data_IF_438586421170
#
_entry.id   IF_438586421170
#
_cell.length_a   1.000
_cell.length_b   1.000
_cell.length_c   1.000
_cell.angle_alpha   90.00
_cell.angle_beta   90.00
_cell.angle_gamma   90.00
#
_symmetry.space_group_name_H-M   'P 1'
#
loop_
_entity.id
_entity.type
_entity.pdbx_description
1 polymer ?
#
# COMPACT_ATOMS: atom_id res chain seq x y z
N UNK A 1 -0.48 -38.45 -4.53
CA UNK A 1 0.34 -37.11 -5.24
C UNK A 1 1.33 -36.60 -4.01
N UNK A 2 2.33 -36.56 -3.40
CA UNK A 2 2.55 -35.68 -1.95
C UNK A 2 3.51 -34.68 -3.17
N UNK A 3 2.21 -33.50 -3.01
CA UNK A 3 2.92 -31.87 -3.01
C UNK A 3 3.95 -31.31 -2.67
N UNK A 4 5.11 -30.65 -3.92
CA UNK A 4 6.39 -30.74 -3.40
C UNK A 4 6.29 -28.88 -2.82
N UNK A 5 7.44 -28.66 -1.90
CA UNK A 5 7.51 -27.54 -0.86
C UNK A 5 7.79 -26.45 -2.19
N UNK A 6 8.05 -26.78 -3.68
CA UNK A 6 8.87 -26.08 -4.76
C UNK A 6 7.17 -25.80 -5.49
N UNK A 7 6.08 -26.79 -5.76
CA UNK A 7 5.19 -26.54 -6.50
C UNK A 7 4.32 -25.61 -5.65
N UNK A 8 4.68 -25.59 -4.21
CA UNK A 8 3.81 -24.23 -3.62
C UNK A 8 4.28 -23.20 -3.07
N UNK A 9 5.23 -23.11 -4.27
CA UNK A 9 6.61 -21.92 -3.97
C UNK A 9 5.11 -20.56 -4.60
N UNK A 10 5.27 -19.49 -3.47
CA UNK A 10 4.59 -18.13 -3.96
C UNK A 10 5.00 -17.57 -5.21
N UNK A 11 4.29 -17.19 -5.97
CA UNK A 11 4.75 -16.46 -7.16
C UNK A 11 5.53 -14.67 -6.54
N UNK A 12 6.32 -14.41 -7.20
CA UNK A 12 7.47 -13.74 -6.66
C UNK A 12 6.24 -11.98 -6.60
N UNK A 13 5.33 -11.61 -7.34
CA UNK A 13 3.87 -10.69 -7.82
C UNK A 13 2.58 -11.60 -7.94
N UNK A 14 1.77 -10.87 -7.33
CA UNK A 14 0.81 -10.85 -7.84
C UNK A 14 -0.32 -10.05 -7.86
N UNK A 15 -1.46 -9.72 -8.73
CA UNK A 15 -2.92 -8.86 -8.57
C UNK A 15 -3.49 -8.67 -7.41
N UNK A 16 -3.71 -7.19 -7.32
CA UNK A 16 -4.70 -7.19 -5.89
C UNK A 16 -5.28 -5.27 -6.72
N UNK A 17 -6.33 -5.30 -5.66
CA UNK A 17 -7.22 -3.85 -5.72
C UNK A 17 -7.48 -3.34 -4.43
N UNK A 18 -7.15 -2.14 -4.62
CA UNK A 18 -7.22 -1.50 -3.55
C UNK A 18 -8.12 -0.67 -4.13
N UNK A 19 -9.36 0.03 -2.96
CA UNK A 19 -10.36 0.25 -2.92
C UNK A 19 -10.15 2.23 -2.63
N UNK A 20 -9.78 3.00 -3.50
CA UNK A 20 -8.99 3.97 -3.11
C UNK A 20 -10.16 5.30 -3.10
N UNK A 21 -10.70 5.72 -2.01
CA UNK A 21 -11.93 6.60 -1.71
C UNK A 21 -11.35 8.26 -2.62
N UNK A 22 -12.42 8.58 -3.73
CA UNK A 22 -12.28 9.43 -4.46
C UNK A 22 -13.53 10.37 -4.28
N UNK A 23 -13.11 11.61 -3.34
CA UNK A 23 -13.65 12.70 -3.15
C UNK A 23 -15.13 12.91 -4.38
N UNK A 24 -16.33 12.80 -4.36
CA UNK A 24 -17.59 12.83 -5.02
C UNK A 24 -18.03 11.46 -5.99
N UNK A 25 -17.20 10.81 -5.49
CA UNK A 25 -17.04 9.23 -6.76
C UNK A 25 -17.53 8.08 -5.87
N UNK A 26 -17.02 8.65 -4.35
CA UNK A 26 -16.90 7.22 -3.68
C UNK A 26 -15.49 6.12 -4.33
N UNK A 27 -15.51 4.69 -3.49
CA UNK A 27 -14.30 3.62 -3.46
C UNK A 27 -14.21 3.75 -4.74
N UNK A 28 -12.77 4.08 -5.45
CA UNK A 28 -12.78 3.74 -7.02
C UNK A 28 -11.83 2.47 -6.94
N UNK A 29 -12.13 1.23 -7.43
CA UNK A 29 -10.68 -0.22 -7.34
C UNK A 29 -10.14 0.80 -8.72
N UNK A 30 -8.86 0.72 -7.72
CA UNK A 30 -7.21 0.72 -8.52
C UNK A 30 -6.42 -0.17 -8.38
N UNK A 31 -6.43 -1.39 -9.88
CA UNK A 31 -5.63 -2.40 -10.25
C UNK A 31 -3.91 -2.29 -9.77
N UNK A 32 -3.64 -2.96 -8.84
CA UNK A 32 -1.93 -3.14 -8.12
C UNK A 32 -1.49 -4.30 -8.31
N UNK A 33 0.00 -4.30 -9.14
CA UNK A 33 0.44 -5.51 -8.89
C UNK A 33 1.58 -5.51 -7.43
N UNK A 34 1.17 -6.15 -6.54
CA UNK A 34 1.63 -6.46 -5.09
C UNK A 34 2.94 -7.45 -5.73
N UNK A 35 4.02 -6.90 -4.74
CA UNK A 35 5.47 -7.82 -4.22
C UNK A 35 4.70 -9.42 -3.10
N UNK A 36 5.28 -10.60 -3.45
CA UNK A 36 4.94 -11.54 -2.11
C UNK A 36 6.04 -10.93 -0.60
N UNK A 37 5.33 -10.96 0.04
CA UNK A 37 6.33 -11.08 0.94
C UNK A 37 6.04 -12.03 2.05
N UNK A 38 7.29 -12.95 2.61
CA UNK A 38 6.89 -13.64 3.57
C UNK A 38 6.60 -13.50 4.87
N UNK A 39 6.10 -14.21 6.20
CA UNK A 39 5.77 -13.75 7.01
C UNK A 39 6.83 -12.69 7.99
N UNK A 40 8.28 -13.13 7.54
CA UNK A 40 9.40 -12.24 8.47
C UNK A 40 9.01 -10.37 7.82
N UNK A 41 9.10 -10.81 6.46
CA UNK A 41 8.73 -9.61 5.76
C UNK A 41 7.30 -8.87 5.71
N UNK A 42 6.65 -9.45 6.03
CA UNK A 42 4.84 -9.16 6.56
C UNK A 42 5.35 -8.30 8.20
N UNK A 43 5.93 -9.15 9.09
CA UNK A 43 5.78 -8.46 10.45
C UNK A 43 6.90 -7.29 10.06
N UNK A 44 7.83 -7.22 9.95
CA UNK A 44 8.64 -5.99 9.41
C UNK A 44 8.38 -4.53 8.81
N UNK A 45 7.13 -5.06 7.65
CA UNK A 45 6.36 -4.00 7.54
C UNK A 45 5.12 -3.84 7.74
N UNK A 46 4.57 -4.72 8.97
CA UNK A 46 3.51 -4.30 9.90
C UNK A 46 4.26 -3.56 11.06
N UNK A 47 5.84 -3.54 11.00
CA UNK A 47 6.34 -2.86 12.42
C UNK A 47 6.73 -1.13 11.44
N UNK A 48 6.81 -1.24 10.20
CA UNK A 48 7.19 -0.19 9.79
C UNK A 48 5.56 0.71 9.51
N UNK A 49 4.93 0.12 9.51
CA UNK A 49 3.34 0.79 9.04
C UNK A 49 3.58 1.29 10.71
N UNK A 50 3.33 0.78 11.89
CA UNK A 50 3.12 1.36 13.10
C UNK A 50 3.72 2.09 13.21
N UNK A 51 5.87 2.13 12.79
CA UNK A 51 6.25 3.33 13.33
C UNK A 51 6.17 4.53 12.49
N UNK A 52 5.74 4.51 11.47
CA UNK A 52 5.41 5.87 10.73
C UNK A 52 3.63 6.29 10.97
N UNK A 53 2.88 5.27 11.66
CA UNK A 53 1.44 5.85 12.30
C UNK A 53 2.46 6.96 13.32
N UNK A 54 2.81 5.97 14.23
CA UNK A 54 3.68 7.11 15.45
C UNK A 54 4.09 7.73 15.17
N UNK A 55 5.08 7.84 14.41
CA UNK A 55 6.19 9.41 13.62
C UNK A 55 4.94 10.02 13.46
N UNK A 56 3.90 10.33 12.44
CA UNK A 56 3.17 11.20 12.07
C UNK A 56 1.90 10.97 12.78
N UNK A 57 1.59 10.53 13.66
CA UNK A 57 0.22 11.14 14.48
C UNK A 57 -0.10 12.50 14.71
N UNK A 58 -1.01 12.81 14.18
CA UNK A 58 -1.59 14.20 14.27
C UNK A 58 -2.87 13.99 15.14
N UNK A 59 -2.74 14.88 15.87
CA UNK A 59 -3.76 14.74 16.82
C UNK A 59 -4.84 16.42 16.63
N UNK A 60 -6.03 16.36 17.33
CA UNK A 60 -6.40 17.73 16.63
C UNK A 60 -5.69 19.14 17.61
N UNK A 61 -4.69 18.78 18.38
CA UNK A 61 -4.08 19.30 19.00
C UNK A 61 -2.77 19.60 18.84
N UNK A 62 -1.86 18.77 18.04
CA UNK A 62 -0.87 19.19 17.65
C UNK A 62 -1.11 18.08 15.86
N UNK A 63 -1.61 19.23 15.01
CA UNK A 63 -1.75 19.62 13.62
C UNK A 63 0.33 18.87 13.22
N UNK A 64 0.04 18.23 12.06
CA UNK A 64 1.57 18.20 11.65
C UNK A 64 1.63 19.70 10.63
N UNK A 65 2.90 19.67 10.70
CA UNK A 65 3.76 21.10 9.88
C UNK A 65 3.10 20.54 8.37
N UNK A 66 3.66 21.54 7.17
CA UNK A 66 3.37 21.94 5.94
C UNK A 66 5.06 20.56 6.17
N UNK A 67 5.94 20.43 6.42
CA UNK A 67 7.31 19.25 5.75
C UNK A 67 6.98 18.73 6.70
N UNK A 68 6.35 18.48 7.77
CA UNK A 68 6.52 16.92 8.21
C UNK A 68 4.89 16.04 7.49
N UNK A 69 4.37 17.20 6.94
CA UNK A 69 2.80 16.17 5.87
C UNK A 69 3.77 16.07 4.69
N UNK A 70 5.00 16.61 3.99
CA UNK A 70 5.61 16.09 2.64
C UNK A 70 6.80 14.94 3.29
N UNK A 71 7.50 14.97 4.54
CA UNK A 71 8.01 13.92 4.78
C UNK A 71 7.14 12.68 5.03
N UNK A 72 6.02 13.09 5.20
CA UNK A 72 5.27 11.73 5.66
C UNK A 72 4.95 11.15 4.36
N UNK A 73 4.33 11.94 3.56
CA UNK A 73 3.53 11.71 1.81
C UNK A 73 5.12 10.62 1.24
N UNK A 74 6.12 11.18 1.60
CA UNK A 74 7.32 10.73 0.70
C UNK A 74 7.74 9.65 1.28
N UNK A 75 7.41 8.94 2.79
CA UNK A 75 7.63 8.17 3.47
C UNK A 75 7.17 7.07 3.57
N UNK A 76 5.46 7.29 3.25
CA UNK A 76 4.64 6.40 2.60
C UNK A 76 4.68 5.93 1.34
N UNK A 77 5.20 6.94 0.47
CA UNK A 77 5.37 6.55 -0.99
C UNK A 77 6.40 5.08 -0.61
N UNK A 78 7.38 5.51 0.00
CA UNK A 78 8.55 4.50 0.34
C UNK A 78 8.23 3.09 0.41
N UNK A 79 6.71 3.14 1.27
CA UNK A 79 6.88 2.26 1.95
C UNK A 79 5.66 1.43 0.82
N UNK A 80 4.86 2.33 -0.04
CA UNK A 80 3.77 1.45 -1.14
C UNK A 80 5.01 1.01 -2.28
N UNK A 81 6.49 1.51 -2.40
CA UNK A 81 7.13 0.93 -3.22
C UNK A 81 7.68 -0.25 -3.13
N UNK A 82 7.53 -0.53 -1.67
CA UNK A 82 8.44 -2.14 -1.09
C UNK A 82 6.96 -3.04 -1.15
N UNK A 83 6.12 -2.52 -0.82
CA UNK A 83 4.53 -3.66 -1.29
C UNK A 83 4.01 -3.75 -2.93
N UNK A 84 4.02 -2.90 -3.97
CA UNK A 84 3.89 -2.45 -5.06
C UNK A 84 4.41 -2.67 -5.88
N UNK A 85 4.69 -3.49 -6.88
CA UNK A 85 5.27 -3.38 -8.25
C UNK A 85 5.29 -2.47 -8.97
N UNK A 86 3.77 -2.38 -9.18
CA UNK A 86 3.17 -1.74 -10.52
C UNK A 86 1.82 -1.53 -10.41
N UNK A 87 1.51 -0.03 -11.16
CA UNK A 87 0.02 0.34 -11.04
C UNK A 87 -0.32 0.02 -12.54
N UNK A 88 -1.93 0.56 -12.30
CA UNK A 88 -2.27 0.60 -13.66
C UNK A 88 -2.49 1.76 -14.18
N UNK A 89 -2.11 2.55 -13.80
CA UNK A 89 -1.17 4.20 -14.55
C UNK A 89 -0.55 4.19 -15.37
N UNK A 90 -0.73 5.41 -16.66
CA UNK A 90 0.16 5.49 -17.24
C UNK A 90 1.28 5.79 -17.24
N UNK A 91 1.55 6.74 -15.54
CA UNK A 91 2.53 7.42 -15.59
C UNK A 91 3.58 6.52 -14.80
N UNK A 92 4.49 6.60 -14.61
CA UNK A 92 5.89 6.07 -13.89
C UNK A 92 5.63 5.46 -12.64
N UNK A 93 5.57 4.28 -12.25
CA UNK A 93 5.37 3.93 -10.79
C UNK A 93 6.97 4.44 -10.02
N UNK A 94 6.83 6.11 -9.56
CA UNK A 94 7.98 6.25 -9.25
C UNK A 94 7.54 7.17 -7.71
N UNK A 95 8.51 7.24 -6.62
CA UNK A 95 7.90 7.95 -4.99
C UNK A 95 7.49 9.46 -5.15
N UNK A 96 7.62 10.03 -6.45
CA UNK A 96 7.15 11.45 -6.95
C UNK A 96 5.36 11.23 -7.40
N UNK A 97 5.69 10.50 -8.25
CA UNK A 97 3.82 10.38 -8.90
C UNK A 97 3.49 9.37 -8.06
N UNK A 98 3.30 8.93 -6.75
CA UNK A 98 2.73 8.30 -5.68
C UNK A 98 2.66 9.29 -4.30
N UNK A 99 3.57 10.31 -4.41
CA UNK A 99 3.32 11.22 -3.11
C UNK A 99 2.47 12.72 -4.22
N UNK A 100 2.53 12.08 -5.43
CA UNK A 100 1.38 13.69 -5.99
C UNK A 100 -0.62 12.69 -6.06
N UNK A 101 0.01 11.77 -6.24
CA UNK A 101 -1.48 10.49 -5.90
C UNK A 101 -2.00 11.29 -4.53
N UNK A 102 -0.95 11.10 -3.80
CA UNK A 102 -1.46 11.05 -2.24
C UNK A 102 -2.32 12.77 -1.48
N UNK A 103 -1.68 13.73 -2.41
CA UNK A 103 -1.68 14.93 -2.30
C UNK A 103 -3.20 15.17 -2.81
N UNK A 104 -3.44 14.84 -3.98
CA UNK A 104 -4.81 14.45 -4.67
C UNK A 104 -5.84 13.81 -3.72
N UNK A 105 -4.97 12.62 -3.44
CA UNK A 105 -6.23 11.30 -2.87
C UNK A 105 -6.14 10.99 -1.48
N UNK A 106 -6.15 12.41 -0.15
CA UNK A 106 -5.66 12.19 1.06
C UNK A 106 -6.22 10.82 1.67
N UNK A 107 -6.56 9.60 1.14
CA UNK A 107 -6.42 8.23 1.79
C UNK A 107 -6.27 7.47 1.59
N UNK A 108 -5.69 7.62 0.28
CA UNK A 108 -5.11 6.52 -0.78
C UNK A 108 -4.10 5.61 -0.27
N UNK A 109 -3.19 5.90 0.43
CA UNK A 109 -2.32 5.19 1.31
C UNK A 109 -3.18 3.88 2.20
N UNK A 110 -3.98 3.91 2.97
CA UNK A 110 -4.15 3.31 3.84
C UNK A 110 -5.32 2.08 2.75
N UNK A 111 -5.68 2.73 1.66
CA UNK A 111 -6.34 2.13 0.74
C UNK A 111 -5.43 0.61 0.27
N UNK A 112 -4.07 1.24 -0.48
CA UNK A 112 -3.27 0.51 -1.04
C UNK A 112 -3.21 -0.65 -0.15
N UNK A 113 -2.36 -0.18 1.35
CA UNK A 113 -2.48 -0.98 2.29
C UNK A 113 -2.83 -2.00 2.51
N UNK A 114 -4.60 -1.67 3.11
CA UNK A 114 -5.55 -2.51 3.24
C UNK A 114 -5.85 -3.77 2.14
N UNK A 115 -5.71 -3.07 0.71
CA UNK A 115 -5.93 -4.15 -0.55
C UNK A 115 -4.79 -4.87 -0.68
N UNK A 116 -3.47 -4.49 -0.20
CA UNK A 116 -2.22 -5.56 -0.42
C UNK A 116 -2.43 -6.66 0.92
N UNK A 117 -2.94 -6.01 2.10
CA UNK A 117 -3.16 -7.48 3.16
C UNK A 117 -4.27 -8.39 2.35
N UNK A 118 -5.60 -7.68 2.24
CA UNK A 118 -6.35 -8.48 1.45
C UNK A 118 -6.27 -9.31 0.65
N UNK A 119 -5.37 -8.99 -0.67
CA UNK A 119 -5.08 -9.48 -1.91
C UNK A 119 -3.59 -11.01 -1.35
N UNK A 120 -2.73 -10.31 -0.15
CA UNK A 120 -2.07 -11.06 0.38
C UNK A 120 -2.44 -12.45 1.31
N UNK A 121 -3.49 -12.29 2.69
CA UNK A 121 -3.95 -12.72 2.90
C UNK A 121 -4.78 -13.93 2.40
N UNK A 122 -4.74 -13.87 1.03
CA UNK A 122 -5.71 -15.07 0.40
C UNK A 122 -7.29 -14.74 0.38
N UNK A 123 -7.28 -13.91 0.89
CA UNK A 123 -8.94 -13.50 1.42
C UNK A 123 -9.22 -13.17 -0.37
N UNK A 124 -10.24 -14.06 -0.66
CA UNK A 124 -10.83 -13.91 -2.40
C UNK A 124 -11.82 -12.54 -1.61
N UNK A 125 -11.58 -11.76 -2.35
CA UNK A 125 -12.73 -10.89 -2.77
C UNK A 125 -13.56 -11.54 -3.59
N UNK A 126 -15.04 -12.35 -2.61
CA UNK A 126 -15.64 -12.82 -3.73
C UNK A 126 -16.34 -11.68 -4.39
N UNK A 127 -15.36 -12.37 -5.92
CA UNK A 127 -16.91 -11.55 -7.13
C UNK A 127 -17.20 -12.45 -8.18
#
# INVERSE_FOLDING_TARGET
MAKSLASFAPTPTFKGTADVPVAGKGPQPLGLTFRFHDTEAMKALSAEFTALQDKYKATAEAPLSDEQEKDMRTDQAKLVMKIVSAWEFTDEFSVENITQFFVTHAFAFGAIVTGFFQAHSGAKTKN
#
